data_IF_760014794495
#
_entry.id   IF_760014794495
#
_cell.length_a   1.000
_cell.length_b   1.000
_cell.length_c   1.000
_cell.angle_alpha   90.00
_cell.angle_beta   90.00
_cell.angle_gamma   90.00
#
_symmetry.space_group_name_H-M   'P 1'
#
loop_
_entity.id
_entity.type
_entity.pdbx_description
1 polymer ?
#
# COMPACT_ATOMS: atom_id res chain seq x y z
N UNK A 1 -9.32 -2.81 14.82
CA UNK A 1 -8.96 -3.18 13.95
C UNK A 1 -9.09 -4.82 14.13
N UNK A 2 -8.98 -5.38 12.60
CA UNK A 2 -9.45 -6.92 12.99
C UNK A 2 -8.11 -7.33 12.36
N UNK A 3 -7.36 -8.38 12.68
CA UNK A 3 -6.65 -9.20 12.40
C UNK A 3 -5.27 -8.27 12.73
N UNK A 4 -3.85 -8.09 11.60
CA UNK A 4 -3.24 -7.49 11.63
C UNK A 4 -2.55 -7.17 13.50
N UNK A 5 -2.49 -8.06 13.93
CA UNK A 5 -1.56 -7.44 15.34
C UNK A 5 -0.42 -8.36 15.74
N UNK A 6 0.41 -8.99 14.64
CA UNK A 6 1.57 -9.17 14.62
C UNK A 6 2.32 -7.60 13.89
N UNK A 7 1.24 -7.34 12.60
CA UNK A 7 1.98 -6.45 11.94
C UNK A 7 2.19 -4.61 12.37
N UNK A 8 0.95 -5.06 13.11
CA UNK A 8 0.98 -3.28 13.76
C UNK A 8 1.83 -3.82 15.10
N UNK A 9 2.03 -4.43 15.83
CA UNK A 9 3.43 -4.55 16.80
C UNK A 9 4.51 -4.55 16.23
N UNK A 10 4.80 -4.74 15.05
CA UNK A 10 6.24 -4.49 14.77
C UNK A 10 5.95 -2.82 13.98
N UNK A 11 4.89 -2.07 13.85
CA UNK A 11 5.01 -0.51 14.00
C UNK A 11 5.25 0.03 15.13
N UNK A 12 4.93 -0.51 16.19
CA UNK A 12 5.15 -0.24 17.68
C UNK A 12 5.87 -0.03 18.03
N UNK A 13 6.38 -1.26 18.10
CA UNK A 13 8.14 -1.34 17.77
C UNK A 13 9.15 -0.69 17.38
N UNK A 14 8.94 -0.42 16.19
CA UNK A 14 9.72 0.85 15.30
C UNK A 14 9.49 2.00 15.73
N UNK A 15 8.57 2.46 16.35
CA UNK A 15 7.48 3.52 16.64
C UNK A 15 8.63 3.96 18.06
N UNK A 16 8.96 3.20 19.10
CA UNK A 16 9.24 2.91 20.37
C UNK A 16 10.96 2.44 20.52
N UNK A 17 11.70 2.72 18.81
CA UNK A 17 12.96 2.38 19.06
C UNK A 17 13.84 3.75 19.49
N UNK A 18 14.84 3.38 20.10
CA UNK A 18 15.47 4.68 20.05
C UNK A 18 16.57 5.19 19.23
N UNK A 19 16.17 4.47 17.96
CA UNK A 19 16.90 4.61 16.64
C UNK A 19 15.75 5.22 15.80
N UNK A 20 16.38 5.65 14.87
CA UNK A 20 15.95 6.10 13.40
C UNK A 20 15.73 4.70 12.31
N UNK A 21 14.01 4.42 12.50
CA UNK A 21 13.60 2.95 11.56
C UNK A 21 12.99 3.29 10.10
N UNK A 22 13.42 2.64 9.35
CA UNK A 22 12.96 2.68 7.66
C UNK A 22 11.98 1.18 7.88
N UNK A 23 10.68 1.49 7.82
CA UNK A 23 9.72 0.61 7.58
C UNK A 23 9.41 0.11 6.30
N UNK A 24 9.21 -0.64 5.84
CA UNK A 24 8.79 -1.17 4.24
C UNK A 24 7.21 -1.70 4.53
N UNK A 25 6.13 -1.18 4.18
CA UNK A 25 5.35 -2.06 4.19
C UNK A 25 4.47 -2.36 2.27
N UNK A 26 4.41 -3.76 2.60
CA UNK A 26 4.02 -3.84 1.15
C UNK A 26 3.13 -5.24 1.34
N UNK A 27 2.65 -5.47 -0.13
CA UNK A 27 1.82 -6.60 -0.48
C UNK A 27 0.71 -5.85 -1.07
N UNK A 28 -0.31 -6.97 -1.97
CA UNK A 28 -1.40 -6.76 -2.56
C UNK A 28 -1.98 -5.69 -2.32
N UNK A 29 -2.41 -4.73 -3.72
CA UNK A 29 -3.62 -4.14 -3.67
C UNK A 29 -4.92 -4.54 -2.59
N UNK A 30 -5.61 -3.74 -1.98
CA UNK A 30 -7.37 -3.53 -1.30
C UNK A 30 -6.54 -4.47 0.14
N UNK A 31 -5.29 -5.00 0.41
CA UNK A 31 -5.73 -5.82 1.38
C UNK A 31 -5.29 -4.77 3.32
N UNK A 32 -5.62 -3.52 2.95
CA UNK A 32 -5.75 -2.70 4.02
C UNK A 32 -3.88 -1.90 4.58
N UNK A 33 -3.06 -2.03 3.56
CA UNK A 33 -1.94 -1.50 3.88
C UNK A 33 -1.71 -0.16 4.65
N UNK A 34 -2.17 1.47 3.63
CA UNK A 34 -2.55 1.86 4.52
C UNK A 34 -3.52 2.39 5.42
N UNK A 35 -4.56 1.76 5.32
CA UNK A 35 -5.41 1.21 6.59
C UNK A 35 -4.73 1.20 7.69
N UNK A 36 -3.84 0.08 7.87
CA UNK A 36 -2.75 -0.07 9.03
C UNK A 36 -1.97 0.70 9.32
N UNK A 37 -0.96 1.46 8.60
CA UNK A 37 -0.47 2.46 9.11
C UNK A 37 -1.36 3.75 9.99
N UNK A 38 -2.50 4.09 9.19
CA UNK A 38 -3.14 5.17 9.73
C UNK A 38 -4.10 4.89 11.05
N UNK A 39 -4.55 3.78 10.85
CA UNK A 39 -5.15 3.24 12.24
C UNK A 39 -3.79 2.81 13.18
N UNK A 40 -2.79 2.49 13.18
CA UNK A 40 -1.87 2.56 13.87
C UNK A 40 -1.44 3.93 14.33
N UNK A 41 -0.88 4.99 13.84
CA UNK A 41 -0.65 6.52 14.12
C UNK A 41 -1.86 7.18 14.28
N UNK A 42 -2.88 7.09 13.70
CA UNK A 42 -3.88 8.10 14.00
C UNK A 42 -3.53 9.23 13.38
N UNK A 43 -3.26 10.24 13.95
CA UNK A 43 -2.83 11.60 13.64
C UNK A 43 -1.37 12.05 13.44
N UNK A 44 -1.00 11.30 14.45
CA UNK A 44 0.37 11.59 15.52
C UNK A 44 1.69 11.29 13.78
N UNK A 45 1.27 12.10 12.27
CA UNK A 45 2.54 12.30 11.30
C UNK A 45 2.91 13.44 11.12
N UNK A 46 3.82 13.44 11.33
CA UNK A 46 4.71 14.63 10.83
C UNK A 46 5.01 14.71 9.11
N UNK A 47 4.80 14.04 8.64
CA UNK A 47 4.35 13.96 7.10
C UNK A 47 3.70 12.86 6.39
N UNK A 48 2.94 13.12 6.28
CA UNK A 48 2.20 12.30 5.03
C UNK A 48 1.94 12.51 3.37
N UNK A 49 2.26 11.89 2.58
CA UNK A 49 1.66 11.77 1.39
C UNK A 49 1.78 10.70 0.55
N UNK A 50 0.88 10.57 -0.39
CA UNK A 50 0.71 9.34 -1.63
C UNK A 50 0.49 9.81 -2.66
N UNK A 51 1.67 8.68 -4.01
CA UNK A 51 2.22 9.11 -4.96
C UNK A 51 0.76 9.17 -5.77
N UNK A 52 1.14 9.84 -7.19
CA UNK A 52 -0.29 9.76 -7.91
C UNK A 52 -0.59 8.83 -8.91
N UNK A 53 -0.94 7.95 -9.17
CA UNK A 53 -1.32 6.90 -9.56
C UNK A 53 -0.77 7.49 -11.67
N UNK A 54 -0.21 7.25 -12.02
CA UNK A 54 0.41 7.22 -13.47
C UNK A 54 0.82 8.58 -14.11
N UNK A 55 1.21 8.98 -12.71
CA UNK A 55 1.12 10.55 -12.82
C UNK A 55 3.03 10.55 -13.23
N UNK A 56 3.07 12.11 -14.27
CA UNK A 56 4.48 12.13 -14.77
C UNK A 56 5.11 12.92 -13.39
N UNK A 57 6.68 12.53 -13.59
CA UNK A 57 7.42 13.24 -12.84
C UNK A 57 7.09 14.75 -11.52
N UNK A 58 6.99 15.45 -13.14
CA UNK A 58 6.12 17.34 -12.73
C UNK A 58 5.20 17.12 -12.03
N UNK A 59 4.06 16.05 -12.11
CA UNK A 59 2.62 16.05 -11.32
C UNK A 59 3.08 15.77 -9.87
N UNK A 60 3.66 14.44 -9.81
CA UNK A 60 4.29 14.05 -8.62
C UNK A 60 4.93 15.02 -7.45
N UNK A 61 5.95 15.73 -8.05
CA UNK A 61 6.87 16.77 -7.83
C UNK A 61 5.91 17.83 -6.70
N UNK A 62 5.26 17.99 -8.25
CA UNK A 62 4.03 19.31 -7.36
C UNK A 62 3.03 18.49 -6.51
N UNK A 63 2.01 17.72 -6.28
CA UNK A 63 1.59 17.03 -5.62
C UNK A 63 2.09 16.75 -3.99
N UNK A 64 3.81 16.09 -4.28
CA UNK A 64 4.71 16.41 -2.94
C UNK A 64 5.09 17.76 -2.32
N UNK A 65 4.92 18.70 -3.24
CA UNK A 65 5.31 20.39 -2.87
C UNK A 65 3.84 20.43 -2.17
N UNK A 66 2.96 20.59 -2.72
CA UNK A 66 1.82 20.65 -2.17
C UNK A 66 1.23 19.92 -0.98
N UNK A 67 1.67 18.37 -0.57
CA UNK A 67 1.83 17.76 0.64
C UNK A 67 2.64 18.95 2.17
N UNK A 68 3.78 19.07 1.57
CA UNK A 68 4.59 20.23 2.46
C UNK A 68 4.42 21.33 2.73
N UNK A 69 3.51 22.16 1.73
CA UNK A 69 2.98 23.81 2.35
C UNK A 69 1.79 23.04 3.45
N UNK A 70 1.30 22.22 3.26
CA UNK A 70 -0.34 21.43 3.70
C UNK A 70 0.28 20.84 5.10
N UNK A 71 1.74 20.75 5.34
CA UNK A 71 1.90 20.28 6.87
C UNK A 71 3.58 21.26 7.51
N UNK A 72 2.98 22.02 6.93
CA UNK A 72 4.05 22.80 7.71
C UNK A 72 5.26 23.67 7.30
N UNK A 73 5.59 24.05 5.86
CA UNK A 73 6.22 24.65 4.89
C UNK A 73 5.62 25.26 3.70
N UNK A 74 4.82 26.31 4.70
CA UNK A 74 4.30 27.46 4.07
C UNK A 74 4.64 28.02 2.88
N UNK A 75 6.07 28.51 2.58
CA UNK A 75 7.13 28.84 1.77
C UNK A 75 7.61 27.72 0.98
N UNK A 76 7.38 26.78 1.04
CA UNK A 76 8.04 25.77 -0.04
C UNK A 76 8.07 26.09 -1.32
N UNK A 77 9.44 26.26 -1.60
CA UNK A 77 9.86 26.68 -3.24
C UNK A 77 9.21 25.07 -4.06
N UNK A 78 9.52 26.13 -5.54
CA UNK A 78 9.04 24.92 -6.82
C UNK A 78 10.10 24.32 -6.51
N UNK A 79 9.57 22.80 -6.59
CA UNK A 79 10.95 21.30 -6.38
C UNK A 79 11.38 21.24 -7.83
N UNK A 80 12.33 20.83 -8.07
CA UNK A 80 13.12 20.74 -9.51
C UNK A 80 13.36 19.35 -9.81
N UNK A 81 13.21 18.56 -8.20
CA UNK A 81 14.02 17.82 -8.60
C UNK A 81 13.26 16.60 -7.17
N UNK A 82 13.74 15.32 -6.78
CA UNK A 82 12.97 14.48 -5.80
C UNK A 82 13.98 15.07 -4.50
N UNK A 83 16.22 15.43 -5.27
CA UNK A 83 16.34 15.91 -4.02
C UNK A 83 15.92 16.57 -3.13
N UNK A 84 15.71 18.22 -3.81
CA UNK A 84 14.89 18.93 -3.48
C UNK A 84 13.58 19.34 -2.63
N UNK A 85 12.86 18.07 -2.95
CA UNK A 85 11.79 17.42 -2.29
C UNK A 85 12.32 16.96 -0.75
N UNK A 86 12.59 16.02 -0.89
CA UNK A 86 13.78 15.92 0.58
C UNK A 86 14.33 16.64 1.18
N UNK A 87 15.25 17.40 0.89
CA UNK A 87 15.50 18.49 1.41
C UNK A 87 14.75 19.56 2.08
N UNK A 88 13.11 19.34 1.56
CA UNK A 88 11.96 20.50 2.09
C UNK A 88 11.40 19.79 2.89
N UNK A 89 11.02 18.31 2.65
CA UNK A 89 10.87 17.43 3.55
C UNK A 89 11.65 17.33 5.60
N UNK A 90 13.10 17.71 5.39
CA UNK A 90 13.61 17.84 6.21
C UNK A 90 13.59 19.23 6.73
N UNK A 91 12.93 20.44 6.43
CA UNK A 91 12.78 21.54 7.03
C UNK A 91 11.12 21.01 7.81
N UNK A 92 10.33 20.82 7.05
CA UNK A 92 9.12 20.16 7.94
C UNK A 92 9.66 19.05 9.26
N UNK A 93 10.06 17.95 9.12
CA UNK A 93 10.79 17.46 9.96
C UNK A 93 11.28 17.80 11.24
N UNK A 94 11.94 19.11 10.90
CA UNK A 94 12.98 19.78 12.21
C UNK A 94 12.22 20.54 12.63
N UNK A 95 10.62 21.18 11.99
CA UNK A 95 10.22 22.83 12.52
C UNK A 95 8.96 21.87 13.52
N UNK A 96 9.09 20.41 13.05
CA UNK A 96 7.54 19.18 14.02
C UNK A 96 8.09 19.51 15.10
N UNK A 97 6.85 19.60 16.38
CA UNK A 97 7.34 19.45 17.78
C UNK A 97 7.09 18.21 18.02
N UNK A 98 6.59 17.46 17.64
CA UNK A 98 6.77 16.02 18.27
C UNK A 98 8.12 15.26 18.27
N UNK A 99 7.98 14.28 19.43
CA UNK A 99 9.52 13.56 20.05
C UNK A 99 9.63 12.27 19.02
N UNK A 100 8.86 11.90 18.70
CA UNK A 100 9.19 11.10 17.26
C UNK A 100 8.36 11.82 15.75
N UNK A 101 9.23 11.50 14.96
CA UNK A 101 8.47 11.83 13.51
C UNK A 101 7.97 10.95 13.00
N UNK A 102 6.85 10.82 12.67
CA UNK A 102 6.46 10.07 11.79
C UNK A 102 6.89 10.32 10.21
N UNK A 103 7.35 9.84 8.96
CA UNK A 103 7.05 10.17 7.65
C UNK A 103 6.24 8.75 7.20
N UNK A 104 5.18 9.43 6.30
CA UNK A 104 4.65 8.34 5.78
C UNK A 104 4.37 8.54 4.18
N UNK A 105 4.79 7.94 3.29
CA UNK A 105 5.10 7.68 1.97
C UNK A 105 4.24 6.79 1.41
N UNK A 106 3.12 6.74 1.27
CA UNK A 106 2.22 5.96 0.40
C UNK A 106 2.08 5.48 -1.22
N UNK A 107 2.10 4.49 -1.63
CA UNK A 107 2.30 4.00 -3.00
C UNK A 107 3.36 4.70 -3.45
N UNK A 108 4.74 4.42 -3.26
CA UNK A 108 6.40 4.71 -3.17
C UNK A 108 6.19 4.50 -4.99
N UNK A 109 5.94 3.36 -4.97
CA UNK A 109 6.21 2.98 -6.30
C UNK A 109 5.80 3.79 -7.87
N UNK A 110 4.60 4.70 -7.64
CA UNK A 110 4.10 5.70 -8.47
C UNK A 110 5.19 6.97 -8.64
N UNK A 111 5.84 7.41 -7.57
CA UNK A 111 6.74 8.01 -7.75
C UNK A 111 8.30 7.28 -8.44
N UNK A 112 8.61 5.99 -7.81
CA UNK A 112 9.91 5.95 -8.66
C UNK A 112 9.63 5.06 -10.00
N UNK A 113 8.20 5.01 -10.40
CA UNK A 113 8.32 4.59 -11.60
C UNK A 113 8.40 5.73 -12.59
N UNK A 114 8.15 6.80 -12.21
CA UNK A 114 8.04 8.40 -13.11
C UNK A 114 9.61 9.05 -13.18
N UNK A 115 10.47 8.53 -12.19
CA UNK A 115 11.68 9.02 -12.19
C UNK A 115 12.81 8.41 -11.64
N UNK A 116 13.69 7.83 -12.75
CA UNK A 116 14.96 7.22 -12.35
C UNK A 116 15.64 7.49 -10.87
N UNK A 117 15.67 9.09 -10.62
CA UNK A 117 16.72 9.64 -9.74
C UNK A 117 15.72 9.16 -8.49
N UNK A 118 14.21 8.93 -8.03
CA UNK A 118 13.36 9.20 -7.09
C UNK A 118 14.33 7.98 -6.33
N UNK A 119 14.61 7.00 -6.35
CA UNK A 119 15.14 5.79 -5.38
C UNK A 119 16.45 6.46 -4.97
N UNK A 120 17.34 7.42 -5.75
CA UNK A 120 18.31 8.14 -4.72
C UNK A 120 18.63 9.30 -4.36
N UNK A 121 17.41 9.76 -4.33
CA UNK A 121 17.01 10.73 -3.87
C UNK A 121 16.42 10.10 -2.09
N UNK A 122 16.09 8.98 -2.12
CA UNK A 122 15.33 8.53 -0.70
C UNK A 122 16.60 7.89 -0.46
N UNK A 123 17.14 7.30 -0.72
CA UNK A 123 18.86 7.09 -0.39
C UNK A 123 19.55 7.95 0.24
N UNK A 124 19.63 9.32 -0.31
CA UNK A 124 20.69 10.37 0.12
C UNK A 124 19.60 10.86 1.43
N UNK A 125 18.48 10.86 1.28
CA UNK A 125 18.09 11.32 2.61
C UNK A 125 17.64 10.64 3.87
N UNK A 126 17.61 9.13 3.57
CA UNK A 126 17.79 8.43 4.73
C UNK A 126 19.30 8.18 4.40
N UNK A 127 20.33 7.83 4.15
CA UNK A 127 21.81 7.36 4.64
C UNK A 127 22.25 8.90 4.90
N UNK A 128 22.29 9.77 4.40
CA UNK A 128 22.92 11.35 4.70
C UNK A 128 22.17 12.19 5.68
N UNK A 129 21.29 11.78 6.45
CA UNK A 129 20.44 12.38 7.15
C UNK A 129 19.85 11.70 8.20
N UNK A 130 18.78 11.05 7.27
CA UNK A 130 17.79 10.50 8.68
C UNK A 130 18.32 9.55 9.84
N UNK A 131 18.79 8.49 8.64
CA UNK A 131 19.59 7.62 9.98
C UNK A 131 20.95 7.73 11.40
N UNK A 132 21.25 9.06 10.70
CA UNK A 132 22.04 9.79 12.19
C UNK A 132 20.98 10.25 12.85
N UNK A 133 19.76 10.54 12.59
CA UNK A 133 18.93 10.83 13.94
C UNK A 133 18.99 9.92 14.61
N UNK A 134 17.35 9.99 15.82
CA UNK A 134 17.18 9.10 16.65
C UNK A 134 16.10 9.09 16.30
N UNK A 135 15.41 9.99 16.15
CA UNK A 135 12.94 10.52 15.83
C UNK A 135 12.70 10.41 14.64
N UNK A 136 13.23 9.43 14.06
CA UNK A 136 12.55 9.13 12.56
C UNK A 136 12.11 8.03 12.61
N UNK A 137 10.46 8.19 12.20
CA UNK A 137 9.90 6.73 11.99
C UNK A 137 9.61 7.07 9.92
N UNK A 138 10.49 6.57 9.26
CA UNK A 138 9.92 6.48 7.58
C UNK A 138 9.40 5.16 7.34
N UNK A 139 8.08 5.36 6.82
CA UNK A 139 7.44 4.30 6.86
C UNK A 139 6.95 4.65 5.30
N UNK A 140 7.30 3.78 4.42
CA UNK A 140 7.29 3.86 2.76
C UNK A 140 5.96 2.15 2.76
N UNK A 141 5.02 2.28 1.74
CA UNK A 141 3.92 1.84 1.57
C UNK A 141 4.01 1.80 0.14
N UNK A 142 3.69 0.39 -0.90
CA UNK A 142 3.45 0.23 -1.73
C UNK A 142 2.88 -1.00 -1.99
N UNK A 143 1.90 -1.10 -3.14
CA UNK A 143 0.91 -1.96 -3.72
C UNK A 143 1.74 -2.91 -4.98
N UNK A 144 3.16 -2.38 -5.58
CA UNK A 144 3.38 -2.86 -6.55
C UNK A 144 4.67 -3.78 -5.94
N UNK A 145 4.43 -4.92 -5.27
CA UNK A 145 5.47 -5.69 -4.51
C UNK A 145 6.70 -5.99 -4.87
N UNK A 146 6.61 -5.81 -5.69
CA UNK A 146 7.89 -6.37 -6.24
C UNK A 146 8.53 -5.34 -7.04
N UNK A 147 8.44 -4.54 -7.55
CA UNK A 147 8.95 -2.77 -7.25
C UNK A 147 9.59 -2.85 -5.68
N UNK A 148 8.47 -2.81 -4.90
CA UNK A 148 8.92 -2.36 -3.13
C UNK A 148 10.12 -3.32 -2.75
N UNK A 149 10.13 -4.78 -3.64
CA UNK A 149 10.87 -5.58 -2.80
C UNK A 149 12.65 -5.48 -3.98
N UNK A 150 12.41 -5.18 -4.81
CA UNK A 150 13.56 -5.07 -5.88
C UNK A 150 14.24 -3.51 -5.22
N UNK A 151 13.33 -2.17 -4.96
CA UNK A 151 14.09 -1.20 -5.56
C UNK A 151 14.03 -0.92 -4.02
N UNK A 152 13.57 -1.18 -2.99
CA UNK A 152 13.48 -0.45 -1.70
C UNK A 152 14.46 -1.58 -0.55
N UNK A 153 13.85 -2.83 -0.53
CA UNK A 153 13.92 -4.28 0.16
C UNK A 153 15.10 -4.43 -0.29
N UNK A 154 15.27 -5.09 -1.15
CA UNK A 154 16.92 -6.07 -1.81
C UNK A 154 18.07 -5.03 -2.92
N UNK A 155 17.41 -3.87 -2.43
CA UNK A 155 18.39 -2.98 -3.46
C UNK A 155 19.85 -3.57 -2.45
N UNK A 156 20.46 -3.76 -3.98
CA UNK A 156 22.23 -4.41 -3.46
C UNK A 156 22.69 -2.52 -3.75
N UNK A 157 22.18 -1.34 -3.93
CA UNK A 157 23.05 0.09 -3.79
C UNK A 157 22.65 0.45 -2.01
N UNK A 158 22.57 1.83 -2.32
CA UNK A 158 22.55 2.79 -1.20
C UNK A 158 21.65 1.91 -0.35
N UNK A 159 20.38 1.59 -0.58
CA UNK A 159 19.02 1.08 0.57
C UNK A 159 19.96 -0.26 1.07
N UNK A 160 21.16 -0.99 0.19
CA UNK A 160 21.19 -2.40 0.87
C UNK A 160 21.17 -2.74 2.71
N UNK A 161 20.15 -3.28 3.16
CA UNK A 161 20.22 -3.72 4.76
C UNK A 161 19.61 -2.01 5.02
N UNK A 162 18.99 -1.00 4.88
CA UNK A 162 19.14 -0.09 5.53
C UNK A 162 17.29 -0.08 5.58
N UNK A 163 16.60 -0.94 5.20
CA UNK A 163 15.26 -1.32 5.54
C UNK A 163 15.25 -2.35 6.62
N UNK A 164 14.61 -1.32 7.96
CA UNK A 164 15.03 -2.06 9.21
C UNK A 164 13.88 -3.31 9.67
N UNK A 165 12.51 -2.44 9.36
CA UNK A 165 11.50 -3.55 9.31
C UNK A 165 10.65 -3.72 7.63
N UNK A 166 10.65 -5.37 7.60
CA UNK A 166 9.93 -5.79 6.06
C UNK A 166 8.55 -5.83 6.63
N UNK A 167 7.33 -5.33 6.49
CA UNK A 167 5.77 -5.74 7.09
C UNK A 167 5.37 -6.26 5.82
N UNK A 168 5.13 -7.38 5.32
CA UNK A 168 4.45 -8.29 4.19
C UNK A 168 2.94 -8.15 4.70
N UNK A 169 1.85 -7.47 4.22
CA UNK A 169 0.82 -7.78 4.05
C UNK A 169 0.04 -8.78 3.46
N UNK A 170 -0.37 -9.85 3.93
CA UNK A 170 -0.91 -11.23 3.39
C UNK A 170 -2.54 -10.99 3.63
N UNK A 171 -3.49 -11.05 2.74
CA UNK A 171 -4.38 -11.43 2.71
C UNK A 171 -5.12 -11.79 3.78
N UNK A 172 -6.79 -11.36 4.58
CA UNK A 172 -7.03 -11.95 5.69
C UNK A 172 -7.15 -13.70 5.62
N UNK A 173 -6.98 -14.38 6.59
CA UNK A 173 -7.24 -16.02 6.93
C UNK A 173 -8.84 -16.27 6.98
N UNK A 174 -9.00 -17.18 6.82
CA UNK A 174 -10.40 -17.21 6.69
C UNK A 174 -11.15 -17.12 8.09
N UNK A 175 -10.12 -17.56 9.29
CA UNK A 175 -11.01 -16.90 10.45
C UNK A 175 -10.96 -15.39 10.28
N UNK A 176 -10.06 -14.44 10.22
CA UNK A 176 -10.17 -13.42 10.38
C UNK A 176 -11.43 -12.48 9.38
N UNK A 177 -11.43 -13.52 8.40
CA UNK A 177 -12.35 -13.18 7.38
C UNK A 177 -13.64 -13.47 8.34
N UNK A 178 -14.03 -14.90 8.81
CA UNK A 178 -14.88 -14.69 9.98
C UNK A 178 -15.39 -13.70 11.18
N UNK A 179 -14.07 -13.26 11.72
CA UNK A 179 -13.87 -12.12 12.43
C UNK A 179 -14.83 -10.87 11.81
N UNK A 180 -14.28 -10.78 10.64
CA UNK A 180 -14.75 -9.44 10.01
C UNK A 180 -15.96 -9.16 9.55
N UNK A 181 -16.44 -10.95 8.98
CA UNK A 181 -18.04 -10.35 9.13
C UNK A 181 -18.91 -10.63 10.54
N UNK A 182 -18.47 -11.08 11.42
CA UNK A 182 -19.10 -10.63 12.54
C UNK A 182 -19.32 -9.55 13.20
N UNK A 183 -17.74 -8.67 12.97
CA UNK A 183 -18.13 -7.43 13.04
C UNK A 183 -18.63 -6.37 12.29
N UNK A 184 -18.86 -6.72 11.04
CA UNK A 184 -20.04 -6.40 10.00
C UNK A 184 -21.10 -6.61 10.14
N UNK A 185 -21.31 -7.45 10.95
CA UNK A 185 -22.98 -8.14 11.49
C UNK A 185 -23.56 -9.04 10.15
N UNK A 186 -22.27 -9.18 9.55
CA UNK A 186 -23.22 -10.24 8.49
C UNK A 186 -23.47 -11.68 9.27
N UNK A 187 -24.69 -11.73 8.80
CA UNK A 187 -25.38 -13.49 9.67
C UNK A 187 -24.93 -14.67 8.84
N UNK A 188 -23.89 -14.70 8.69
CA UNK A 188 -23.06 -15.96 7.51
C UNK A 188 -22.65 -17.22 8.23
N UNK A 189 -22.98 -18.59 7.77
CA UNK A 189 -22.73 -19.84 8.68
C UNK A 189 -21.33 -19.53 8.35
N UNK A 190 -20.45 -20.50 8.98
CA UNK A 190 -19.03 -21.00 8.29
C UNK A 190 -18.88 -21.59 6.86
N UNK A 191 -19.95 -21.87 6.48
CA UNK A 191 -20.05 -22.69 4.51
C UNK A 191 -20.40 -21.65 4.47
N UNK A 192 -21.28 -20.27 4.39
CA UNK A 192 -21.37 -19.32 3.84
C UNK A 192 -20.23 -18.33 4.00
N UNK A 193 -19.27 -18.33 4.53
CA UNK A 193 -17.98 -17.67 4.74
C UNK A 193 -16.86 -18.52 4.09
N UNK A 194 -16.88 -19.65 4.09
CA UNK A 194 -15.61 -20.23 3.35
C UNK A 194 -16.58 -20.18 2.12
N UNK A 195 -17.56 -20.27 1.37
CA UNK A 195 -18.30 -19.88 0.01
C UNK A 195 -17.45 -18.25 -0.37
N UNK A 196 -18.40 -17.19 0.54
CA UNK A 196 -17.71 -15.64 0.18
C UNK A 196 -16.11 -15.89 -0.30
N UNK A 197 -14.97 -16.60 1.06
CA UNK A 197 -13.95 -16.93 0.54
C UNK A 197 -13.04 -17.23 -0.44
N UNK A 198 -13.64 -18.33 -1.01
CA UNK A 198 -13.73 -19.10 -2.30
C UNK A 198 -13.73 -18.03 -3.66
N UNK A 199 -14.97 -17.54 -3.63
CA UNK A 199 -14.89 -16.08 -4.69
C UNK A 199 -14.24 -15.00 -4.57
N UNK A 200 -14.10 -14.40 -3.16
CA UNK A 200 -13.47 -13.23 -2.76
C UNK A 200 -11.55 -13.54 -2.33
N UNK A 201 -11.72 -14.50 -1.81
CA UNK A 201 -10.27 -14.62 -1.29
C UNK A 201 -10.43 -13.53 -0.14
N UNK A 202 -9.52 -13.59 1.01
CA UNK A 202 -9.21 -12.63 1.77
C UNK A 202 -8.55 -11.22 1.86
N UNK A 203 -9.29 -10.66 0.74
CA UNK A 203 -9.10 -9.05 0.50
C UNK A 203 -10.14 -8.34 1.21
N UNK A 204 -9.59 -7.71 2.27
CA UNK A 204 -10.54 -7.03 3.12
C UNK A 204 -11.48 -5.69 2.49
N UNK A 205 -11.54 -5.04 1.17
CA UNK A 205 -11.95 -4.46 0.61
C UNK A 205 -13.03 -4.85 -0.35
N UNK A 206 -12.73 -6.45 -0.86
CA UNK A 206 -13.99 -7.31 -1.19
C UNK A 206 -15.49 -7.76 -0.12
N UNK A 207 -14.63 -7.73 1.02
CA UNK A 207 -15.35 -8.24 2.33
C UNK A 207 -16.34 -7.20 2.29
N UNK A 208 -15.67 -5.96 2.61
CA UNK A 208 -16.38 -4.63 2.78
C UNK A 208 -17.69 -3.97 1.85
N UNK A 209 -17.39 -5.01 0.22
CA UNK A 209 -18.82 -4.65 -0.11
C UNK A 209 -19.97 -5.47 -0.15
N UNK A 210 -19.81 -6.52 1.00
CA UNK A 210 -20.86 -7.40 1.35
C UNK A 210 -22.32 -6.60 2.56
N UNK A 211 -22.96 -7.00 2.06
CA UNK A 211 -24.90 -6.18 2.64
C UNK A 211 -25.17 -6.93 3.16
N UNK A 212 -25.84 -6.25 4.33
CA UNK A 212 -26.32 -7.20 5.70
C UNK A 212 -27.79 -7.58 4.75
N UNK A 213 -28.40 -8.91 5.56
CA UNK A 213 -30.03 -8.86 5.27
C UNK A 213 -29.42 -9.84 3.80
N UNK A 214 -28.81 -9.92 2.75
CA UNK A 214 -28.35 -10.52 1.52
C UNK A 214 -28.19 -11.58 2.16
N UNK A 215 -28.10 -12.57 0.88
CA UNK A 215 -27.52 -13.97 0.79
C UNK A 215 -26.19 -13.75 0.12
N UNK A 216 -25.08 -14.83 -0.07
CA UNK A 216 -24.38 -15.21 -0.51
C UNK A 216 -24.42 -14.62 -2.27
N UNK A 217 -24.86 -15.30 -2.72
CA UNK A 217 -25.41 -15.16 -4.44
C UNK A 217 -25.70 -13.81 -4.77
N UNK A 218 -27.11 -13.20 -3.50
CA UNK A 218 -27.37 -11.54 -3.87
C UNK A 218 -25.91 -10.64 -4.06
N UNK A 219 -25.17 -11.01 -2.84
CA UNK A 219 -23.97 -10.07 -2.54
C UNK A 219 -22.90 -10.27 -3.95
N UNK A 220 -22.84 -11.55 -4.32
CA UNK A 220 -22.00 -11.70 -5.47
C UNK A 220 -22.09 -11.66 -6.56
N UNK A 221 -23.91 -11.78 -7.28
CA UNK A 221 -24.77 -10.76 -8.42
C UNK A 221 -24.14 -9.23 -8.07
N UNK A 222 -24.99 -8.82 -7.04
CA UNK A 222 -24.86 -7.34 -7.24
C UNK A 222 -23.15 -6.90 -7.59
N UNK A 223 -22.15 -7.13 -7.14
CA UNK A 223 -20.69 -7.04 -7.27
C UNK A 223 -20.20 -7.08 -7.95
N UNK A 224 -20.83 -8.04 -9.19
CA UNK A 224 -19.91 -8.65 -10.75
C UNK A 224 -20.68 -8.76 -11.72
N UNK A 225 -22.02 -8.35 -11.60
CA UNK A 225 -22.88 -8.87 -12.63
C UNK A 225 -24.03 -8.24 -13.01
N UNK A 226 -24.64 -7.28 -11.64
CA UNK A 226 -25.40 -6.55 -11.57
C UNK A 226 -25.69 -5.05 -12.49
N UNK A 227 -24.27 -4.76 -13.06
CA UNK A 227 -24.28 -3.40 -13.65
C UNK A 227 -23.63 -2.08 -12.85
N UNK A 228 -23.75 -2.27 -11.28
CA UNK A 228 -23.35 -1.35 -10.36
C UNK A 228 -22.25 -1.12 -10.23
N UNK A 229 -21.01 -1.57 -10.87
CA UNK A 229 -19.98 -1.79 -11.62
C UNK A 229 -18.58 -1.52 -10.31
N UNK A 230 -18.93 -2.25 -9.01
CA UNK A 230 -18.29 -1.99 -7.60
C UNK A 230 -17.04 -3.04 -8.14
N UNK A 231 -16.78 -3.97 -9.19
CA UNK A 231 -15.84 -5.12 -9.37
C UNK A 231 -15.62 -4.60 -10.54
N UNK A 232 -15.44 -4.00 -11.78
CA UNK A 232 -15.71 -4.20 -13.22
C UNK A 232 -14.59 -3.95 -13.21
N UNK A 233 -13.67 -2.38 -13.15
CA UNK A 233 -12.22 -2.45 -13.40
C UNK A 233 -11.12 -2.83 -12.26
N UNK A 234 -11.56 -3.90 -11.47
CA UNK A 234 -10.94 -4.73 -10.53
C UNK A 234 -9.69 -5.29 -11.46
N UNK A 235 -10.32 -6.26 -12.51
CA UNK A 235 -9.49 -7.14 -13.07
C UNK A 235 -7.90 -6.75 -13.41
N UNK A 236 -8.49 -5.36 -14.50
CA UNK A 236 -7.57 -5.04 -15.19
C UNK A 236 -6.75 -4.54 -14.38
N UNK A 237 -7.40 -3.10 -12.97
CA UNK A 237 -6.35 -2.87 -12.23
C UNK A 237 -5.26 -3.56 -11.46
N UNK A 238 -5.84 -5.08 -11.15
CA UNK A 238 -5.25 -5.96 -10.46
C UNK A 238 -3.77 -6.26 -10.82
N UNK A 239 -4.42 -6.60 -12.77
CA UNK A 239 -2.92 -6.83 -13.17
C UNK A 239 -2.14 -5.80 -13.64
N UNK A 240 -2.82 -4.41 -14.33
CA UNK A 240 -1.87 -3.49 -13.68
C UNK A 240 -0.77 -3.21 -12.56
N UNK A 241 -1.77 -3.68 -11.39
CA UNK A 241 -0.59 -3.66 -9.86
C UNK A 241 0.55 -4.46 -9.77
N UNK A 242 0.07 -6.00 -10.70
CA UNK A 242 1.14 -6.86 -10.48
C UNK A 242 2.01 -6.67 -11.44
N UNK A 243 1.67 -6.48 -12.85
CA UNK A 243 2.93 -6.81 -13.86
C UNK A 243 2.70 -5.14 -14.27
N UNK A 244 4.00 -5.06 -15.05
CA UNK A 244 4.59 -3.76 -15.52
C UNK A 244 3.95 -3.73 -16.98
N UNK A 245 3.92 -4.73 -17.77
CA UNK A 245 3.24 -4.84 -19.17
C UNK A 245 2.17 -6.23 -18.97
N UNK A 246 1.04 -5.96 -18.60
CA UNK A 246 -0.10 -6.81 -18.28
C UNK A 246 -1.18 -7.57 -19.40
N UNK A 247 -0.96 -7.31 -20.54
CA UNK A 247 -1.39 -7.32 -21.59
C UNK A 247 -1.25 -8.83 -21.90
N UNK A 248 -0.28 -9.57 -21.96
CA UNK A 248 0.36 -10.55 -22.47
C UNK A 248 -0.75 -11.80 -21.44
N UNK A 249 -0.24 -11.52 -19.85
CA UNK A 249 -1.34 -12.45 -18.95
C UNK A 249 -3.21 -11.97 -18.97
N UNK A 250 -3.72 -10.45 -19.54
CA UNK A 250 -4.68 -10.81 -19.57
C UNK A 250 -5.11 -11.29 -20.81
N UNK A 251 -4.71 -11.50 -22.08
CA UNK A 251 -4.78 -12.26 -23.47
C UNK A 251 -4.53 -13.92 -22.67
N UNK A 252 -3.88 -14.21 -22.38
CA UNK A 252 -3.98 -15.39 -21.40
C UNK A 252 -5.12 -16.14 -20.68
N UNK A 253 -5.19 -14.82 -19.70
CA UNK A 253 -6.62 -15.47 -18.87
C UNK A 253 -7.99 -15.05 -19.62
N UNK A 254 -7.91 -14.47 -20.60
CA UNK A 254 -8.84 -14.71 -21.69
C UNK A 254 -9.30 -15.54 -22.41
N UNK A 255 -8.04 -15.78 -22.38
CA UNK A 255 -8.22 -17.10 -23.67
C UNK A 255 -8.77 -18.82 -22.72
N UNK A 256 -8.24 -18.40 -21.86
CA UNK A 256 -8.56 -19.08 -20.72
C UNK A 256 -10.01 -19.43 -20.39
N UNK A 257 -10.56 -18.08 -20.07
CA UNK A 257 -12.46 -18.21 -20.06
C UNK A 257 -12.64 -18.72 -20.99
N UNK A 258 -12.32 -18.06 -22.51
CA UNK A 258 -13.89 -18.62 -23.31
C UNK A 258 -12.98 -20.35 -23.82
N UNK A 259 -12.37 -20.83 -22.87
CA UNK A 259 -12.15 -21.99 -23.16
C UNK A 259 -13.58 -22.84 -22.19
N UNK A 260 -14.12 -24.13 -23.21
CA UNK A 260 -15.16 -24.50 -22.30
C UNK A 260 -14.43 -25.75 -21.35
N UNK A 261 -15.27 -25.76 -20.07
CA UNK A 261 -14.05 -26.56 -19.28
C UNK A 261 -14.11 -28.02 -19.79
N UNK A 262 -13.12 -28.35 -19.69
CA UNK A 262 -13.21 -29.86 -20.15
C UNK A 262 -12.01 -30.43 -20.95
N UNK A 263 -11.21 -29.55 -21.58
CA UNK A 263 -9.94 -29.82 -22.85
C UNK A 263 -8.73 -29.54 -21.84
N UNK A 264 -8.12 -30.24 -21.16
CA UNK A 264 -7.14 -30.62 -20.90
C UNK A 264 -6.08 -30.05 -21.77
N UNK A 265 -5.09 -29.22 -21.88
CA UNK A 265 -3.98 -28.84 -22.85
C UNK A 265 -3.34 -30.15 -22.49
N UNK A 266 -3.23 -30.93 -23.44
CA UNK A 266 -2.04 -31.93 -23.72
C UNK A 266 -1.22 -30.83 -24.47
N UNK A 267 0.57 -30.85 -23.48
CA UNK A 267 1.62 -30.13 -24.05
C UNK A 267 2.74 -31.21 -24.46
#
# INVERSE_FOLDING_TARGET
MIGRIKERSQLLEAFDSEYSEFVAVYGRRRIGKTFLVRETFGQEFTFQHTGVKDGLSAVQLERFRQSLIEQGHAECPELRNWFDAFDNLKVVIKASPMERKVVFIDEIPWMGRSDPHFVSAVENFWNGWASARKDILLIVCGSATSWVLEKIVHNHDGLHNRVTYRIRLDPFTLRECEEYANFRGLEYTRAQIAECYMILGGVPMYWRYLERGKSVAQNIDEMFFSGREKMEDEFDELYASLFEHPEPYLAIVTALAKKKCGSLLRF
#
